data_IF_843968217616
#
_entry.id   IF_843968217616
#
_cell.length_a   1.000
_cell.length_b   1.000
_cell.length_c   1.000
_cell.angle_alpha   90.00
_cell.angle_beta   90.00
_cell.angle_gamma   90.00
#
_symmetry.space_group_name_H-M   'P 1'
#
loop_
_entity.id
_entity.type
_entity.pdbx_description
1 polymer ?
#
# COMPACT_ATOMS: atom_id res chain seq x y z
N UNK A 1 -48.04 2.80 -34.62
CA UNK A 1 -47.84 2.53 -33.13
C UNK A 1 -46.42 2.29 -33.25
N UNK A 2 -45.94 1.75 -34.17
CA UNK A 2 -44.64 1.04 -34.27
C UNK A 2 -43.30 2.35 -34.34
N UNK A 3 -43.39 3.14 -34.61
CA UNK A 3 -42.86 5.01 -34.39
C UNK A 3 -42.34 5.35 -32.81
N UNK A 4 -43.27 5.81 -32.31
CA UNK A 4 -43.41 5.53 -30.63
C UNK A 4 -42.67 4.53 -29.90
N UNK A 5 -42.79 3.00 -30.34
CA UNK A 5 -42.23 1.83 -29.48
C UNK A 5 -40.68 2.15 -30.03
N UNK A 6 -40.56 2.23 -31.11
CA UNK A 6 -39.03 2.36 -31.95
C UNK A 6 -37.82 3.63 -30.80
N UNK A 7 -38.81 4.80 -30.68
CA UNK A 7 -38.21 5.87 -30.15
C UNK A 7 -37.83 5.59 -29.19
N UNK A 8 -38.98 5.32 -28.10
CA UNK A 8 -38.42 4.79 -27.02
C UNK A 8 -37.61 3.65 -26.77
N UNK A 9 -37.27 2.38 -27.26
CA UNK A 9 -36.36 1.84 -27.19
C UNK A 9 -34.89 2.07 -27.32
N UNK A 10 -35.11 3.08 -28.69
CA UNK A 10 -34.08 4.09 -28.44
C UNK A 10 -33.68 4.92 -27.28
N UNK A 11 -35.17 5.50 -27.02
CA UNK A 11 -34.30 6.39 -25.62
C UNK A 11 -33.64 5.51 -24.78
N UNK A 12 -34.45 4.80 -24.35
CA UNK A 12 -34.32 3.73 -22.78
C UNK A 12 -32.72 2.69 -23.46
N UNK A 13 -32.29 2.25 -24.42
CA UNK A 13 -30.95 1.70 -24.69
C UNK A 13 -30.54 3.18 -24.53
N UNK A 14 -30.02 4.57 -24.97
CA UNK A 14 -29.40 5.36 -25.02
C UNK A 14 -29.18 5.55 -23.09
N UNK A 15 -30.10 5.99 -22.45
CA UNK A 15 -30.05 5.78 -21.18
C UNK A 15 -29.65 5.06 -20.27
N UNK A 16 -29.62 3.47 -20.35
CA UNK A 16 -29.00 2.39 -20.16
C UNK A 16 -27.49 2.88 -20.38
N UNK A 17 -26.84 2.87 -21.78
CA UNK A 17 -25.40 3.13 -21.56
C UNK A 17 -24.64 4.79 -21.11
N UNK A 18 -25.46 5.26 -21.06
CA UNK A 18 -25.02 6.33 -20.16
C UNK A 18 -25.40 6.46 -18.64
N UNK A 19 -26.01 5.74 -18.08
CA UNK A 19 -26.04 4.75 -16.85
C UNK A 19 -24.58 4.04 -16.29
N UNK A 20 -24.40 3.33 -17.82
CA UNK A 20 -23.38 2.16 -17.25
C UNK A 20 -22.05 3.49 -17.31
N UNK A 21 -21.82 3.89 -18.52
CA UNK A 21 -20.23 4.81 -18.42
C UNK A 21 -20.24 5.45 -17.27
N UNK A 22 -21.50 6.44 -16.42
CA UNK A 22 -21.46 7.03 -15.89
C UNK A 22 -21.05 6.04 -14.36
N UNK A 23 -21.73 5.29 -14.15
CA UNK A 23 -21.01 4.17 -12.88
C UNK A 23 -19.82 3.56 -13.39
N UNK A 24 -19.42 2.90 -14.19
CA UNK A 24 -17.88 2.55 -14.95
C UNK A 24 -16.92 3.61 -14.58
N UNK A 25 -17.39 4.99 -14.88
CA UNK A 25 -16.06 6.29 -14.88
C UNK A 25 -16.36 6.21 -12.59
N UNK A 26 -17.13 6.38 -12.34
CA UNK A 26 -17.31 6.49 -10.83
C UNK A 26 -16.51 5.35 -10.29
N UNK A 27 -17.16 4.11 -10.55
CA UNK A 27 -15.61 2.79 -10.03
C UNK A 27 -14.43 2.72 -10.33
N UNK A 28 -13.97 3.28 -11.40
CA UNK A 28 -12.68 3.63 -11.68
C UNK A 28 -12.31 4.69 -10.76
N UNK A 29 -13.02 5.58 -11.22
CA UNK A 29 -12.08 6.76 -9.57
C UNK A 29 -11.89 6.18 -8.40
N UNK A 30 -12.89 5.34 -7.52
CA UNK A 30 -13.30 4.74 -6.65
C UNK A 30 -11.80 4.02 -6.17
N UNK A 31 -11.70 2.94 -7.27
CA UNK A 31 -10.55 1.73 -7.20
C UNK A 31 -9.75 2.27 -7.28
N UNK A 32 -9.12 3.33 -8.42
CA UNK A 32 -7.74 4.42 -8.28
C UNK A 32 -7.42 4.82 -6.89
N UNK A 33 -8.27 5.31 -6.44
CA UNK A 33 -7.86 6.14 -4.74
C UNK A 33 -7.52 5.01 -4.08
N UNK A 34 -8.01 3.54 -3.87
CA UNK A 34 -8.11 3.10 -2.99
C UNK A 34 -6.28 2.47 -3.16
N UNK A 35 -5.87 2.31 -4.81
CA UNK A 35 -5.04 1.54 -5.35
C UNK A 35 -3.77 2.81 -4.81
N UNK A 36 -4.13 4.12 -4.94
CA UNK A 36 -2.92 4.98 -4.32
C UNK A 36 -3.07 4.96 -2.80
N UNK A 37 -3.54 4.93 -2.10
CA UNK A 37 -3.91 4.56 -0.60
C UNK A 37 -3.42 3.44 -0.04
N UNK A 38 -3.15 2.47 -0.66
CA UNK A 38 -2.58 1.13 -0.52
C UNK A 38 -0.97 1.38 -0.65
N UNK A 39 -0.57 1.75 -2.00
CA UNK A 39 0.85 2.26 -2.21
C UNK A 39 1.31 3.26 -1.09
N UNK A 40 0.54 4.34 -0.90
CA UNK A 40 1.11 5.35 -0.15
C UNK A 40 1.18 4.47 1.25
N UNK A 41 0.50 3.82 1.84
CA UNK A 41 0.64 2.98 3.05
C UNK A 41 1.78 2.15 2.83
N UNK A 42 2.70 1.60 1.64
CA UNK A 42 3.35 0.42 1.28
C UNK A 42 4.65 1.34 1.51
N UNK A 43 4.79 2.94 0.42
CA UNK A 43 5.98 3.72 0.88
C UNK A 43 6.28 4.18 2.16
N UNK A 44 5.56 4.44 3.07
CA UNK A 44 5.77 4.82 4.48
C UNK A 44 6.09 3.51 5.09
N UNK A 45 5.73 2.49 5.04
CA UNK A 45 5.83 1.29 5.72
C UNK A 45 7.68 0.90 4.95
N UNK A 46 7.79 1.23 4.15
CA UNK A 46 9.27 1.09 3.54
C UNK A 46 10.53 1.85 4.51
N UNK A 47 9.97 3.30 4.53
CA UNK A 47 10.66 4.36 4.92
C UNK A 47 11.02 3.82 6.77
N UNK A 48 10.11 3.08 7.29
CA UNK A 48 10.12 2.32 8.54
C UNK A 48 11.37 1.49 8.55
N UNK A 49 12.06 1.49 9.85
CA UNK A 49 12.96 1.04 10.48
C UNK A 49 12.64 -0.15 11.95
N UNK A 50 13.13 -0.97 12.35
CA UNK A 50 12.84 -1.47 13.94
C UNK A 50 14.11 -1.06 14.27
N UNK A 51 15.04 -0.13 13.54
CA UNK A 51 16.25 -0.10 13.94
C UNK A 51 16.26 1.18 15.45
N UNK A 52 17.00 0.77 16.32
CA UNK A 52 17.42 1.73 17.33
C UNK A 52 18.82 2.69 17.52
N UNK A 53 19.10 3.68 17.84
CA UNK A 53 20.38 3.93 17.88
C UNK A 53 20.97 3.38 19.01
N UNK A 54 22.38 2.49 18.44
CA UNK A 54 23.54 2.55 18.84
C UNK A 54 23.54 1.89 20.38
N UNK A 55 22.90 1.10 20.66
CA UNK A 55 22.89 -0.52 22.25
C UNK A 55 24.44 -0.73 22.66
N UNK A 56 24.65 -0.84 21.99
CA UNK A 56 26.41 -1.71 22.13
C UNK A 56 27.09 -1.44 23.42
N UNK A 57 26.91 -0.08 23.67
CA UNK A 57 27.65 0.44 25.11
C UNK A 57 26.98 -0.05 26.44
N UNK A 58 25.56 -0.70 26.02
CA UNK A 58 24.50 -0.39 27.49
C UNK A 58 24.19 -2.28 27.63
N UNK A 59 23.91 -2.43 26.27
CA UNK A 59 22.96 -4.18 26.15
C UNK A 59 24.11 -5.10 26.30
N UNK A 60 24.43 -6.09 26.87
CA UNK A 60 25.07 -7.42 27.44
C UNK A 60 24.47 -7.71 25.59
N UNK A 61 25.51 -9.21 25.10
CA UNK A 61 25.78 -9.53 23.75
C UNK A 61 24.62 -10.10 23.73
N UNK A 62 24.16 -11.24 24.74
CA UNK A 62 23.09 -11.60 24.66
C UNK A 62 21.80 -11.26 24.33
N UNK A 63 21.26 -10.00 24.83
CA UNK A 63 20.24 -8.72 24.29
C UNK A 63 20.59 -8.53 23.15
N UNK A 64 21.66 -7.67 22.56
CA UNK A 64 21.85 -7.39 21.96
C UNK A 64 21.67 -8.61 20.24
N UNK A 65 22.24 -9.33 20.43
CA UNK A 65 22.04 -10.49 19.54
C UNK A 65 20.30 -11.49 19.41
N UNK A 66 19.26 -11.32 20.57
CA UNK A 66 17.72 -11.10 20.44
C UNK A 66 17.43 -9.99 19.74
N UNK A 67 17.79 -8.73 19.89
CA UNK A 67 17.27 -7.67 19.33
C UNK A 67 17.57 -8.15 18.03
N UNK A 68 18.68 -8.18 17.49
CA UNK A 68 19.15 -8.13 16.41
C UNK A 68 18.35 -9.26 15.31
N UNK A 69 18.41 -10.54 16.21
CA UNK A 69 17.70 -11.70 15.43
C UNK A 69 15.93 -10.68 15.10
N UNK A 70 15.29 -10.35 16.19
CA UNK A 70 14.08 -9.41 16.00
C UNK A 70 14.41 -8.65 14.64
N UNK A 71 14.66 -7.97 14.34
CA UNK A 71 15.53 -6.43 13.12
C UNK A 71 15.13 -7.29 11.98
N UNK A 72 16.53 -8.67 12.57
CA UNK A 72 16.17 -9.51 10.86
C UNK A 72 15.33 -9.92 10.20
N UNK A 73 15.00 -10.27 11.16
CA UNK A 73 13.15 -11.38 10.72
C UNK A 73 12.36 -9.94 10.23
N UNK A 74 12.30 -9.35 10.79
CA UNK A 74 11.82 -8.15 10.08
C UNK A 74 11.97 -7.65 8.80
N UNK A 75 13.34 -7.38 9.05
CA UNK A 75 14.01 -6.54 7.56
C UNK A 75 13.65 -7.94 5.92
N UNK A 76 13.86 -9.27 6.79
CA UNK A 76 13.70 -10.16 6.11
C UNK A 76 12.39 -10.44 5.59
N UNK A 77 11.53 -10.09 6.52
CA UNK A 77 9.93 -10.10 5.68
C UNK A 77 9.17 -8.95 4.94
N UNK A 78 9.91 -7.85 5.36
CA UNK A 78 9.87 -6.55 4.24
C UNK A 78 10.38 -7.08 3.32
N UNK A 79 11.46 -7.29 3.08
CA UNK A 79 12.37 -7.78 1.37
C UNK A 79 11.20 -9.08 0.47
N UNK A 80 10.37 -9.34 1.45
CA UNK A 80 9.80 -10.25 0.52
C UNK A 80 8.66 -9.52 0.23
N UNK A 81 8.23 -7.98 0.69
CA UNK A 81 6.84 -7.68 0.48
C UNK A 81 7.30 -6.71 -1.16
N UNK A 82 6.28 -7.10 -2.02
CA UNK A 82 6.71 -6.62 -2.98
C UNK A 82 5.66 -6.13 -3.83
N UNK A 83 6.00 -4.85 -4.28
CA UNK A 83 4.42 -4.00 -4.52
C UNK A 83 4.42 -4.27 -6.37
N UNK A 84 3.57 -5.54 -6.58
CA UNK A 84 3.21 -5.79 -8.34
C UNK A 84 2.30 -4.80 -8.84
N UNK A 85 1.62 -4.31 -8.60
CA UNK A 85 0.36 -3.23 -9.68
C UNK A 85 0.99 -1.83 -8.86
N UNK A 86 0.65 -0.72 -10.11
CA UNK A 86 0.46 0.27 -10.26
C UNK A 86 -0.38 1.21 -10.65
N UNK A 87 -0.62 1.96 -10.50
CA UNK A 87 -1.88 3.29 -10.29
C UNK A 87 -1.65 3.32 -12.28
N UNK A 88 -1.06 3.52 -13.02
CA UNK A 88 -0.86 3.33 -14.42
C UNK A 88 -1.45 2.38 -15.59
N UNK A 89 -0.82 1.23 -14.61
CA UNK A 89 -1.46 0.00 -15.20
C UNK A 89 -2.49 -0.17 -14.94
N UNK A 90 -3.55 0.02 -13.57
CA UNK A 90 -4.55 -0.17 -13.55
C UNK A 90 -5.81 0.59 -14.31
N UNK A 91 -5.21 1.75 -14.22
CA UNK A 91 -5.93 2.65 -14.92
C UNK A 91 -5.68 2.73 -16.30
N UNK A 92 -5.07 2.36 -17.23
CA UNK A 92 -4.60 2.12 -18.45
C UNK A 92 -5.92 0.67 -18.67
N UNK A 93 -6.01 -0.14 -18.14
CA UNK A 93 -6.50 -1.40 -18.14
C UNK A 93 -7.94 -1.11 -17.94
N UNK A 94 -8.48 -0.03 -16.81
CA UNK A 94 -10.05 0.00 -16.87
C UNK A 94 -10.50 1.19 -18.12
N UNK A 95 -9.41 2.06 -18.30
CA UNK A 95 -9.61 3.41 -19.22
C UNK A 95 -10.02 2.39 -20.68
N UNK A 96 -9.46 1.45 -20.92
CA UNK A 96 -9.44 0.58 -22.37
C UNK A 96 -10.85 0.20 -21.84
N UNK A 97 -11.33 -0.28 -21.14
CA UNK A 97 -13.01 -0.89 -21.40
C UNK A 97 -13.72 -0.02 -21.28
N UNK A 98 -13.65 1.35 -20.75
CA UNK A 98 -14.33 2.19 -20.52
C UNK A 98 -14.34 3.08 -22.03
N UNK A 99 -13.57 2.91 -22.67
CA UNK A 99 -12.96 3.44 -24.14
C UNK A 99 -14.09 2.53 -25.03
N UNK A 100 -14.56 1.38 -25.08
CA UNK A 100 -14.94 0.30 -25.37
C UNK A 100 -16.85 0.89 -25.72
N UNK A 101 -17.09 0.87 -24.24
CA UNK A 101 -18.75 1.22 -23.78
C UNK A 101 -18.70 2.70 -24.23
N UNK A 102 -17.74 3.92 -24.55
CA UNK A 102 -18.01 5.14 -24.73
C UNK A 102 -18.23 4.87 -26.73
N UNK A 103 -17.26 3.96 -27.32
CA UNK A 103 -17.32 3.93 -28.68
C UNK A 103 -18.99 3.26 -28.83
N UNK A 104 -19.51 2.42 -28.09
CA UNK A 104 -20.83 2.05 -27.96
C UNK A 104 -22.08 2.76 -28.12
N UNK A 105 -21.57 3.69 -27.22
CA UNK A 105 -22.73 4.82 -26.82
C UNK A 105 -22.93 5.62 -27.92
N UNK A 106 -21.61 6.18 -28.48
CA UNK A 106 -21.54 7.32 -29.87
C UNK A 106 -21.76 6.20 -31.00
N UNK A 107 -21.75 5.34 -31.21
CA UNK A 107 -21.97 4.78 -32.68
C UNK A 107 -23.89 4.43 -32.57
N UNK A 108 -23.95 4.09 -31.09
CA UNK A 108 -25.30 4.30 -31.08
C UNK A 108 -26.45 5.72 -31.03
N UNK A 109 -25.58 6.47 -30.74
CA UNK A 109 -26.77 8.44 -30.95
C UNK A 109 -26.64 8.52 -32.49
N UNK A 110 -25.09 8.05 -32.73
CA UNK A 110 -25.12 8.12 -34.18
C UNK A 110 -25.94 7.57 -35.40
N UNK A 111 -26.85 6.55 -35.22
CA UNK A 111 -27.67 5.52 -35.72
C UNK A 111 -28.96 6.33 -35.73
N UNK A 112 -28.88 7.62 -36.95
CA UNK A 112 -30.13 8.45 -37.03
C UNK A 112 -30.93 7.17 -38.75
N UNK A 113 -29.99 6.61 -38.96
CA UNK A 113 -30.21 5.99 -40.38
C UNK A 113 -30.33 4.46 -40.38
N UNK A 114 -29.54 3.46 -39.90
CA UNK A 114 -29.42 2.17 -40.21
C UNK A 114 -30.74 1.11 -39.58
N UNK A 115 -30.82 0.25 -40.32
CA UNK A 115 -31.62 -1.10 -39.54
C UNK A 115 -30.28 -1.98 -39.20
N UNK A 116 -29.10 -1.72 -38.18
CA UNK A 116 -28.38 -1.45 -37.87
C UNK A 116 -28.96 -3.00 -36.68
N UNK A 117 -28.52 -4.16 -36.77
CA UNK A 117 -28.87 -5.42 -35.83
C UNK A 117 -28.12 -5.50 -34.42
N UNK A 118 -27.87 -4.41 -34.18
CA UNK A 118 -26.81 -4.51 -32.84
C UNK A 118 -27.47 -4.38 -31.76
N UNK A 119 -27.49 -5.44 -30.75
CA UNK A 119 -28.29 -5.51 -29.63
C UNK A 119 -27.80 -4.64 -28.58
N UNK A 120 -27.78 -3.28 -28.37
CA UNK A 120 -26.40 -2.74 -27.38
C UNK A 120 -26.68 -2.90 -26.19
N UNK A 121 -27.38 -3.70 -25.72
CA UNK A 121 -27.89 -4.10 -24.90
C UNK A 121 -26.63 -5.28 -24.41
N UNK A 122 -27.20 -5.77 -25.09
CA UNK A 122 -25.80 -7.39 -25.05
C UNK A 122 -24.69 -7.70 -24.89
N UNK A 123 -23.80 -6.37 -25.97
CA UNK A 123 -22.10 -5.99 -26.04
C UNK A 123 -22.18 -4.76 -24.72
N UNK A 124 -23.26 -4.40 -23.94
CA UNK A 124 -22.83 -3.41 -23.15
C UNK A 124 -23.14 -4.43 -21.56
N UNK A 125 -23.63 -5.52 -21.49
CA UNK A 125 -23.39 -6.10 -20.09
C UNK A 125 -22.56 -6.98 -20.45
N UNK A 126 -21.76 -7.51 -21.27
CA UNK A 126 -20.20 -8.10 -21.75
C UNK A 126 -19.46 -7.54 -21.00
N UNK A 127 -19.26 -5.64 -21.75
CA UNK A 127 -18.22 -4.70 -21.57
C UNK A 127 -18.59 -4.48 -19.47
N UNK A 128 -19.55 -4.48 -19.26
CA UNK A 128 -19.74 -4.38 -18.14
C UNK A 128 -19.22 -5.15 -16.83
N UNK A 129 -19.28 -6.45 -17.41
CA UNK A 129 -19.18 -7.79 -17.03
C UNK A 129 -17.68 -8.00 -16.80
N UNK A 130 -16.94 -7.63 -18.19
CA UNK A 130 -15.84 -7.51 -17.88
C UNK A 130 -14.86 -6.44 -16.71
N UNK A 131 -15.50 -5.01 -17.04
CA UNK A 131 -15.22 -4.07 -16.31
C UNK A 131 -15.14 -4.48 -14.64
N UNK A 132 -16.41 -5.09 -14.20
CA UNK A 132 -16.59 -5.59 -12.55
C UNK A 132 -15.52 -6.60 -12.61
N UNK A 133 -15.20 -7.55 -13.33
CA UNK A 133 -14.43 -8.74 -13.29
C UNK A 133 -13.04 -7.88 -12.83
N UNK A 134 -12.50 -7.09 -13.96
CA UNK A 134 -11.20 -6.44 -13.58
C UNK A 134 -11.45 -5.15 -12.36
N UNK A 135 -12.49 -4.73 -12.01
CA UNK A 135 -12.55 -4.22 -10.67
C UNK A 135 -12.02 -5.27 -9.28
N UNK A 136 -12.93 -6.25 -9.17
CA UNK A 136 -12.76 -7.36 -8.39
C UNK A 136 -11.27 -7.92 -8.21
N UNK A 137 -10.85 -8.27 -9.24
CA UNK A 137 -9.57 -8.27 -9.14
C UNK A 137 -8.55 -7.57 -8.64
N UNK A 138 -8.90 -6.25 -8.97
CA UNK A 138 -7.95 -5.10 -7.94
C UNK A 138 -8.33 -4.70 -7.01
N UNK A 139 -9.54 -5.23 -6.30
CA UNK A 139 -10.04 -5.00 -4.80
C UNK A 139 -9.20 -6.21 -4.01
N UNK A 140 -9.05 -7.93 -4.66
CA UNK A 140 -8.85 -8.75 -3.94
C UNK A 140 -7.30 -8.42 -4.02
N UNK A 141 -6.39 -8.21 -5.20
CA UNK A 141 -4.99 -7.40 -4.44
C UNK A 141 -4.74 -6.69 -3.63
N UNK A 142 -5.56 -5.47 -3.48
CA UNK A 142 -5.68 -4.41 -2.57
C UNK A 142 -5.91 -4.92 -1.19
N UNK A 143 -6.98 -6.11 -0.75
CA UNK A 143 -6.96 -6.82 0.48
C UNK A 143 -6.27 -7.64 1.05
N UNK A 144 -4.92 -8.60 -0.21
CA UNK A 144 -4.10 -8.99 0.12
C UNK A 144 -2.59 -8.36 0.78
N UNK A 145 -2.79 -6.87 0.42
CA UNK A 145 -1.29 -6.03 0.51
C UNK A 145 -1.61 -5.31 1.33
N UNK A 146 -3.13 -4.95 1.94
CA UNK A 146 -3.08 -4.47 2.98
C UNK A 146 -3.00 -5.56 4.32
N UNK A 147 -3.53 -6.87 3.87
CA UNK A 147 -2.79 -7.35 5.10
C UNK A 147 -1.52 -7.93 5.27
N UNK A 148 -0.77 -8.04 4.27
CA UNK A 148 0.81 -7.92 3.89
C UNK A 148 1.13 -6.61 5.18
N UNK A 149 0.45 -5.02 4.91
CA UNK A 149 1.01 -4.09 5.52
C UNK A 149 0.77 -4.27 6.92
N UNK A 150 -0.48 -4.70 6.84
CA UNK A 150 -1.03 -4.62 8.90
C UNK A 150 0.03 -5.93 9.65
N UNK A 151 0.47 -7.08 9.05
CA UNK A 151 1.29 -8.46 9.45
C UNK A 151 2.85 -7.40 9.51
N UNK A 152 3.42 -6.96 8.61
CA UNK A 152 4.61 -5.91 9.21
C UNK A 152 4.33 -4.58 9.89
N UNK A 153 3.21 -4.34 9.67
CA UNK A 153 2.91 -3.37 11.13
C UNK A 153 2.79 -3.45 12.48
N UNK A 154 2.22 -4.93 12.33
CA UNK A 154 2.50 -5.61 13.86
C UNK A 154 4.26 -6.15 14.31
N UNK A 155 4.72 -6.59 13.61
CA UNK A 155 6.37 -7.47 13.29
C UNK A 155 7.01 -6.19 13.88
N UNK A 156 6.86 -4.75 13.23
CA UNK A 156 7.11 -3.94 13.85
C UNK A 156 7.31 -3.45 14.73
N UNK A 157 5.99 -3.27 15.47
CA UNK A 157 5.59 -2.54 16.65
C UNK A 157 6.16 -3.97 17.91
N UNK A 158 5.92 -4.80 18.08
CA UNK A 158 6.38 -5.87 18.05
C UNK A 158 8.34 -5.78 18.48
N UNK A 159 8.95 -5.75 17.08
CA UNK A 159 10.29 -5.56 17.73
C UNK A 159 10.69 -4.29 17.70
N UNK A 160 10.20 -3.18 18.05
CA UNK A 160 10.38 -2.09 19.08
C UNK A 160 9.79 -2.10 20.23
N UNK A 161 8.84 -3.13 20.70
CA UNK A 161 8.01 -2.98 22.12
C UNK A 161 9.51 -4.27 22.81
N UNK A 162 9.85 -4.97 22.07
CA UNK A 162 11.29 -6.01 22.38
C UNK A 162 12.34 -5.42 22.74
N UNK A 163 12.83 -4.68 21.64
CA UNK A 163 13.99 -3.40 21.73
C UNK A 163 14.08 -2.57 23.10
N UNK A 164 12.45 -1.78 23.21
CA UNK A 164 12.17 -1.17 24.02
C UNK A 164 12.31 -1.64 25.69
N UNK A 165 11.37 -2.74 25.84
CA UNK A 165 11.36 -3.58 27.08
C UNK A 165 13.10 -4.28 28.00
N UNK A 166 13.71 -4.17 26.58
CA UNK A 166 15.28 -4.89 27.00
C UNK A 166 16.06 -4.21 27.50
N UNK A 167 15.71 -3.09 27.09
CA UNK A 167 16.63 -1.96 27.36
C UNK A 167 16.12 -1.36 28.58
N UNK A 168 15.00 -1.02 29.03
CA UNK A 168 14.50 -0.73 30.24
C UNK A 168 14.53 -1.25 31.15
N UNK A 169 14.47 -3.35 31.04
CA UNK A 169 14.74 -3.72 32.33
C UNK A 169 16.17 -4.31 32.47
N UNK A 170 17.66 -3.88 31.74
CA UNK A 170 18.78 -3.59 31.29
C UNK A 170 19.25 -2.38 32.36
N UNK A 171 18.51 -1.40 32.01
CA UNK A 171 18.77 -0.02 32.58
C UNK A 171 18.18 -0.42 34.56
N UNK A 172 17.51 -0.78 34.32
CA UNK A 172 16.66 -1.20 35.77
C UNK A 172 18.02 -2.13 36.57
N UNK A 173 18.24 -2.86 35.74
CA UNK A 173 19.25 -3.91 36.09
C UNK A 173 20.14 -3.02 36.87
N UNK A 174 20.80 -2.56 36.35
CA UNK A 174 22.45 -1.84 36.12
C UNK A 174 21.81 -0.54 36.86
N UNK A 175 20.80 -0.03 37.41
CA UNK A 175 20.67 1.25 38.50
C UNK A 175 20.72 0.22 40.13
N UNK A 176 20.36 -0.85 40.08
CA UNK A 176 20.78 -1.63 41.32
C UNK A 176 22.52 -1.57 41.74
N UNK A 177 23.36 -1.33 40.96
CA UNK A 177 24.96 -1.12 40.64
C UNK A 177 25.58 0.00 40.24
N UNK A 178 24.90 1.11 40.96
CA UNK A 178 25.70 2.65 40.65
C UNK A 178 26.65 2.60 40.13
N UNK A 179 27.35 2.12 41.27
CA UNK A 179 29.01 2.14 40.60
C UNK A 179 29.82 1.78 39.52
N UNK A 180 28.83 0.59 38.88
CA UNK A 180 29.32 -0.27 37.46
C UNK A 180 29.04 0.78 36.80
N UNK A 181 27.59 1.37 36.35
CA UNK A 181 27.03 2.06 35.66
C UNK A 181 28.28 3.58 36.21
N UNK A 182 28.41 4.37 36.38
CA UNK A 182 29.02 5.48 36.76
C UNK A 182 30.74 4.86 36.16
N UNK A 183 31.31 3.95 36.58
CA UNK A 183 32.57 3.50 36.06
C UNK A 183 32.44 3.97 34.54
N UNK A 184 31.50 2.91 33.79
CA UNK A 184 31.33 2.94 32.33
C UNK A 184 31.35 4.22 32.09
N UNK A 185 30.52 4.85 32.42
CA UNK A 185 29.66 6.16 31.89
C UNK A 185 31.23 6.72 31.75
N UNK A 186 31.88 7.07 33.24
CA UNK A 186 32.92 7.75 33.63
C UNK A 186 34.18 7.34 32.38
N UNK A 187 34.34 5.68 32.42
CA UNK A 187 35.28 5.76 30.79
C UNK A 187 35.30 6.41 29.79
N UNK A 188 34.30 5.74 29.22
CA UNK A 188 33.60 6.26 27.97
C UNK A 188 33.90 8.03 28.00
N UNK A 189 33.22 8.73 29.24
CA UNK A 189 33.40 10.50 29.14
C UNK A 189 34.88 10.88 29.10
N UNK A 190 36.28 9.90 29.83
CA UNK A 190 37.36 10.08 29.31
C UNK A 190 38.23 9.56 28.14
N UNK A 191 37.42 8.62 27.46
CA UNK A 191 38.08 8.17 26.02
C UNK A 191 37.71 9.25 25.02
N UNK A 192 36.23 10.21 25.61
CA UNK A 192 35.89 11.08 24.45
C UNK A 192 36.64 12.32 24.56
N UNK A 193 36.87 12.51 25.68
CA UNK A 193 37.66 14.08 25.70
C UNK A 193 39.26 13.51 25.51
N UNK A 194 39.73 12.42 25.80
CA UNK A 194 41.31 12.62 24.92
C UNK A 194 40.99 12.20 23.91
N UNK A 195 39.70 11.94 23.20
CA UNK A 195 40.05 11.51 21.63
C UNK A 195 39.70 13.83 20.97
N UNK A 196 39.07 14.20 22.24
CA UNK A 196 38.83 15.59 21.95
C UNK A 196 40.13 16.50 21.85
N UNK A 197 40.69 16.09 23.19
CA UNK A 197 42.40 16.60 23.14
C UNK A 197 43.02 16.72 22.02
N UNK A 198 43.50 15.02 21.57
CA UNK A 198 44.16 14.43 20.64
C UNK A 198 43.57 15.25 19.34
N UNK A 199 42.45 15.15 19.06
CA UNK A 199 42.18 15.51 17.14
C UNK A 199 41.82 18.07 17.37
N UNK A 200 42.02 18.31 18.47
CA UNK A 200 42.72 19.58 18.65
C UNK A 200 43.96 19.88 18.25
N UNK A 201 45.17 19.44 18.16
CA UNK A 201 46.20 19.69 17.66
C UNK A 201 46.29 19.16 16.05
N UNK A 202 45.50 19.42 15.66
CA UNK A 202 45.47 19.72 14.06
C UNK A 202 45.26 20.55 13.27
#
# INVERSE_FOLDING_TARGET
MTKNQHLYEKIHASNELKGALSDTQYKKEKILNDVKLVLHKFDELNQLTCDSQNYDTILELSNQNQIKAKIDNYEQEKRKFEMDFNVATVEEKLDNIIKSIEKLENDHDSSEKSDSNIQPNGQLNEMTELFNTEVKIIENKIIEKNGLIDKLTKMRKECLLFSYTTLVETFKSKVSNYSEFIASATKFSKEYLEYINNSTDS
#
